data_IF_273879530327
#
_entry.id   IF_273879530327
#
_cell.length_a   1.000
_cell.length_b   1.000
_cell.length_c   1.000
_cell.angle_alpha   90.00
_cell.angle_beta   90.00
_cell.angle_gamma   90.00
#
_symmetry.space_group_name_H-M   'P 1'
#
loop_
_entity.id
_entity.type
_entity.pdbx_description
1 polymer ?
#
# COMPACT_ATOMS: atom_id res chain seq x y z
N UNK A 1 20.05 -23.92 11.40
CA UNK A 1 18.45 -24.25 10.44
C UNK A 1 17.26 -23.70 11.23
N UNK A 2 17.12 -22.23 10.36
CA UNK A 2 15.48 -22.11 11.01
C UNK A 2 15.15 -22.49 10.10
N UNK A 3 13.68 -23.72 10.75
CA UNK A 3 12.13 -23.99 10.24
C UNK A 3 11.68 -22.70 9.88
N UNK A 4 11.01 -21.85 8.89
CA UNK A 4 10.27 -20.94 9.23
C UNK A 4 9.14 -21.37 8.55
N UNK A 5 8.00 -21.63 9.33
CA UNK A 5 7.03 -22.43 8.75
C UNK A 5 5.64 -22.18 7.57
N UNK A 6 6.10 -20.97 7.19
CA UNK A 6 5.26 -19.99 6.28
C UNK A 6 5.89 -20.18 5.24
N UNK A 7 7.25 -20.19 5.14
CA UNK A 7 7.90 -20.09 3.67
C UNK A 7 8.71 -21.50 2.60
N UNK A 8 8.74 -22.05 2.03
CA UNK A 8 9.26 -22.97 1.22
C UNK A 8 10.78 -22.69 0.90
N UNK A 9 11.57 -23.09 1.64
CA UNK A 9 12.95 -22.75 1.44
C UNK A 9 14.04 -23.07 2.85
N UNK A 10 14.93 -23.31 2.27
CA UNK A 10 15.92 -23.19 4.01
C UNK A 10 16.54 -21.76 4.00
N UNK A 11 16.60 -21.10 5.76
CA UNK A 11 17.50 -19.96 5.47
C UNK A 11 18.96 -19.61 6.81
N UNK A 12 19.33 -19.36 6.39
CA UNK A 12 21.18 -19.16 7.13
C UNK A 12 20.84 -18.01 7.31
N UNK A 13 21.28 -17.93 8.40
CA UNK A 13 21.34 -16.33 9.35
C UNK A 13 23.23 -16.68 10.15
N UNK A 14 23.87 -15.39 9.72
CA UNK A 14 25.14 -15.23 10.18
C UNK A 14 25.43 -13.80 10.33
N UNK A 15 26.53 -13.41 10.90
CA UNK A 15 26.71 -11.58 10.82
C UNK A 15 27.78 -11.68 9.98
N UNK A 16 27.75 -10.51 9.36
CA UNK A 16 28.26 -9.99 8.12
C UNK A 16 28.72 -8.37 7.96
N UNK A 17 29.78 -8.45 7.90
CA UNK A 17 30.34 -7.42 7.84
C UNK A 17 30.01 -5.82 6.19
N UNK A 18 28.89 -5.50 6.76
CA UNK A 18 28.42 -4.43 5.38
C UNK A 18 29.56 -3.05 5.05
N UNK A 19 30.01 -3.50 3.70
CA UNK A 19 30.82 -2.50 3.41
C UNK A 19 30.62 -0.98 3.17
N UNK A 20 29.24 -0.84 2.67
CA UNK A 20 28.28 0.76 2.36
C UNK A 20 28.08 1.25 3.90
N UNK A 21 27.87 0.18 5.17
CA UNK A 21 27.09 0.75 6.16
C UNK A 21 28.32 0.98 7.31
N UNK A 22 29.36 0.09 6.95
CA UNK A 22 30.41 0.07 7.77
C UNK A 22 30.49 -0.35 9.19
N UNK A 23 29.53 -1.54 9.31
CA UNK A 23 29.02 -2.44 10.35
C UNK A 23 28.52 -3.27 10.15
N UNK A 24 28.82 -3.79 11.04
CA UNK A 24 28.56 -5.68 11.10
C UNK A 24 26.64 -5.54 11.36
N UNK A 25 25.75 -6.55 10.19
CA UNK A 25 24.76 -6.63 10.23
C UNK A 25 24.68 -8.19 10.77
N UNK A 26 23.03 -8.25 10.82
CA UNK A 26 22.55 -9.86 10.83
C UNK A 26 22.17 -9.83 9.43
N UNK A 27 22.28 -10.71 8.76
CA UNK A 27 22.54 -11.02 7.30
C UNK A 27 21.46 -12.51 7.62
N UNK A 28 20.61 -12.80 6.87
CA UNK A 28 20.12 -13.64 6.44
C UNK A 28 19.85 -14.07 4.83
N UNK A 29 19.99 -15.47 4.73
CA UNK A 29 20.26 -16.01 2.92
C UNK A 29 19.05 -16.72 2.92
N UNK A 30 17.89 -16.31 2.54
CA UNK A 30 17.04 -17.34 2.32
C UNK A 30 17.06 -17.99 0.74
N UNK A 31 17.58 -19.34 0.48
CA UNK A 31 17.39 -20.04 -0.34
C UNK A 31 16.09 -20.78 -0.64
N UNK A 32 15.33 -20.35 -1.82
CA UNK A 32 13.63 -20.59 -1.95
C UNK A 32 13.83 -21.76 -2.96
N UNK A 33 12.86 -23.04 -3.12
CA UNK A 33 13.18 -24.08 -3.35
C UNK A 33 13.15 -24.34 -5.14
N UNK A 34 13.05 -22.74 -5.89
CA UNK A 34 13.08 -22.47 -7.34
C UNK A 34 14.63 -22.00 -7.46
N UNK A 35 15.41 -22.34 -6.36
CA UNK A 35 17.02 -21.90 -6.88
C UNK A 35 17.07 -20.10 -6.78
N UNK A 36 16.38 -19.71 -6.10
CA UNK A 36 16.17 -18.04 -6.20
C UNK A 36 16.50 -17.83 -4.39
N UNK A 37 18.11 -16.90 -4.17
CA UNK A 37 18.25 -16.40 -3.39
C UNK A 37 17.70 -15.08 -2.96
N UNK A 38 16.95 -14.77 -1.63
CA UNK A 38 16.88 -13.43 -1.10
C UNK A 38 17.54 -13.25 0.17
N UNK A 39 18.05 -12.12 -0.07
CA UNK A 39 18.90 -11.64 1.28
C UNK A 39 18.31 -10.13 1.66
N UNK A 40 18.04 -10.67 3.29
CA UNK A 40 17.34 -9.74 4.39
C UNK A 40 18.44 -9.28 5.43
N UNK A 41 18.61 -8.45 5.81
CA UNK A 41 19.75 -8.15 6.53
C UNK A 41 19.18 -7.12 7.87
N UNK A 42 19.60 -6.95 8.78
CA UNK A 42 19.16 -5.73 10.18
C UNK A 42 20.76 -5.10 10.15
N UNK A 43 20.49 -3.89 10.75
CA UNK A 43 21.17 -3.42 11.25
C UNK A 43 21.63 -3.54 13.07
N UNK A 44 20.69 -4.07 13.39
CA UNK A 44 21.12 -4.69 14.81
C UNK A 44 21.44 -6.07 14.70
N UNK A 45 22.79 -5.99 14.81
CA UNK A 45 23.48 -7.37 14.79
C UNK A 45 22.97 -8.72 15.97
N UNK A 46 22.32 -8.29 16.94
CA UNK A 46 21.65 -9.52 17.90
C UNK A 46 20.81 -9.74 17.50
N UNK A 47 19.54 -8.95 16.12
CA UNK A 47 18.72 -9.58 16.16
C UNK A 47 18.78 -11.11 15.18
N UNK A 48 17.59 -11.81 16.14
CA UNK A 48 17.40 -13.05 15.41
C UNK A 48 17.10 -13.20 14.05
N UNK A 49 17.89 -13.83 13.09
CA UNK A 49 17.38 -14.79 11.60
C UNK A 49 16.21 -14.48 11.27
N UNK A 50 15.45 -15.05 12.38
CA UNK A 50 13.72 -15.33 12.27
C UNK A 50 13.16 -14.02 12.25
N UNK A 51 13.38 -13.09 13.25
CA UNK A 51 12.82 -11.74 13.22
C UNK A 51 13.02 -11.15 12.33
N UNK A 52 14.65 -11.31 11.20
CA UNK A 52 15.29 -10.33 10.80
C UNK A 52 14.19 -10.94 9.07
N UNK A 53 13.49 -11.87 9.13
CA UNK A 53 12.88 -12.73 7.89
C UNK A 53 11.10 -12.18 8.18
N UNK A 54 11.08 -11.89 9.40
CA UNK A 54 9.71 -11.70 9.94
C UNK A 54 8.91 -10.38 9.49
N UNK A 55 10.25 -9.52 9.87
CA UNK A 55 10.16 -7.90 9.58
C UNK A 55 10.28 -7.68 8.32
N UNK A 56 11.33 -8.33 7.47
CA UNK A 56 11.10 -8.15 6.08
C UNK A 56 9.16 -8.62 5.55
N UNK A 57 8.81 -9.31 5.89
CA UNK A 57 7.63 -10.08 5.56
C UNK A 57 6.33 -8.74 5.89
N UNK A 58 6.47 -8.85 6.74
CA UNK A 58 5.44 -7.37 7.31
C UNK A 58 5.70 -6.24 6.81
N UNK A 59 7.39 -5.63 6.63
CA UNK A 59 7.48 -4.26 5.11
C UNK A 59 6.42 -4.02 4.33
N UNK A 60 6.37 -5.29 3.64
CA UNK A 60 5.48 -5.14 2.18
C UNK A 60 3.91 -5.31 2.58
N UNK A 61 3.21 -5.02 3.87
CA UNK A 61 2.74 -4.58 4.38
C UNK A 61 2.06 -3.02 4.31
N UNK A 62 3.42 -2.33 4.61
CA UNK A 62 3.68 -1.32 4.68
C UNK A 62 3.64 -0.43 3.10
N UNK A 63 4.38 -1.25 2.51
CA UNK A 63 4.35 -0.89 0.79
C UNK A 63 2.78 -0.77 -0.21
N UNK A 64 2.09 -2.21 0.51
CA UNK A 64 0.53 -2.46 -0.16
C UNK A 64 0.31 -0.85 0.56
N UNK A 65 -0.43 -0.15 1.65
CA UNK A 65 -1.14 1.10 1.79
C UNK A 65 -0.65 1.95 1.06
N UNK A 66 0.88 2.12 1.11
CA UNK A 66 0.97 3.32 0.09
C UNK A 66 0.55 3.49 -1.43
N UNK A 67 0.68 2.18 -1.74
CA UNK A 67 0.49 1.54 -3.15
C UNK A 67 -1.20 1.93 -3.36
N UNK A 68 -1.87 1.63 -2.81
CA UNK A 68 -3.67 1.41 -2.52
C UNK A 68 -3.78 2.84 -2.45
N UNK A 69 -3.26 3.48 -1.23
CA UNK A 69 -2.97 5.05 -1.16
C UNK A 69 -2.71 5.78 -2.22
N UNK A 70 -1.73 5.66 -3.40
CA UNK A 70 -1.60 6.20 -4.22
C UNK A 70 -2.54 5.96 -5.66
N UNK A 71 -3.17 4.50 -5.83
CA UNK A 71 -3.48 4.17 -6.73
C UNK A 71 -4.99 4.56 -7.25
N UNK A 72 -5.60 4.43 -5.54
CA UNK A 72 -7.15 4.30 -5.53
C UNK A 72 -7.61 6.01 -4.61
N UNK A 73 -6.70 6.48 -3.64
CA UNK A 73 -7.19 7.46 -2.42
C UNK A 73 -6.30 8.66 -2.82
N UNK A 74 -5.93 9.26 -3.96
CA UNK A 74 -5.30 10.36 -4.76
C UNK A 74 -4.16 10.97 -3.45
N UNK A 75 -3.05 9.81 -2.82
CA UNK A 75 -1.96 10.39 -1.57
C UNK A 75 -0.97 11.29 -2.84
N UNK A 76 -1.13 11.50 -4.15
CA UNK A 76 0.18 12.27 -5.25
C UNK A 76 -0.91 12.95 -5.82
N UNK A 77 -2.67 13.47 -5.99
CA UNK A 77 -3.06 13.86 -7.02
C UNK A 77 -3.24 15.69 -6.19
N UNK A 78 -2.67 15.47 -5.28
CA UNK A 78 -2.03 16.93 -4.71
C UNK A 78 -1.25 17.83 -5.29
N UNK A 79 -1.75 18.63 -5.86
CA UNK A 79 -0.47 20.06 -6.63
C UNK A 79 -0.54 20.87 -5.33
N UNK A 80 -0.75 21.11 -4.09
CA UNK A 80 -0.57 22.70 -3.78
C UNK A 80 0.82 22.54 -3.25
N UNK A 81 1.69 24.00 -2.87
CA UNK A 81 2.84 23.90 -3.08
C UNK A 81 3.21 24.58 -1.16
N UNK A 82 1.45 24.29 -0.30
CA UNK A 82 1.45 24.95 1.19
C UNK A 82 1.99 23.36 1.74
N UNK A 83 2.50 23.36 2.63
CA UNK A 83 2.71 22.63 4.15
C UNK A 83 1.35 22.08 4.84
N UNK A 84 0.77 22.92 4.79
CA UNK A 84 -0.52 22.15 5.58
C UNK A 84 -1.31 21.78 4.79
N UNK A 85 -1.58 22.05 3.41
CA UNK A 85 -2.58 21.54 2.59
C UNK A 85 -1.40 20.42 2.39
N UNK A 86 -0.85 20.12 1.95
CA UNK A 86 -0.17 19.18 1.47
C UNK A 86 0.10 17.63 2.85
N UNK A 87 0.10 18.11 3.87
CA UNK A 87 0.08 17.57 5.12
C UNK A 87 -1.52 17.05 5.20
N UNK A 88 -2.72 18.00 4.86
CA UNK A 88 -4.22 17.63 5.14
C UNK A 88 -4.64 16.65 4.12
N UNK A 89 -3.75 16.58 2.60
CA UNK A 89 -4.31 15.78 1.71
C UNK A 89 -3.54 14.51 2.24
N UNK A 90 -2.40 13.93 2.53
CA UNK A 90 -1.60 13.34 3.11
C UNK A 90 -2.90 12.41 4.40
N UNK A 91 -3.18 13.10 4.96
CA UNK A 91 -3.77 12.60 6.03
C UNK A 91 -5.31 12.16 5.29
N UNK A 92 -5.83 12.86 4.67
CA UNK A 92 -7.13 12.78 4.18
C UNK A 92 -7.02 11.34 3.28
N UNK A 93 -6.02 11.07 2.40
CA UNK A 93 -5.94 9.94 2.01
C UNK A 93 -5.48 8.53 2.17
N UNK A 94 -4.69 8.77 3.54
CA UNK A 94 -5.20 7.92 4.45
C UNK A 94 -5.94 7.22 5.20
N UNK A 95 -6.40 8.20 5.86
CA UNK A 95 -7.77 8.02 6.66
C UNK A 95 -8.78 7.49 5.44
N UNK A 96 -9.01 7.73 4.10
CA UNK A 96 -9.85 7.41 3.60
C UNK A 96 -8.99 5.71 3.16
N UNK A 97 -8.07 5.46 3.03
CA UNK A 97 -7.17 3.98 2.77
C UNK A 97 -7.90 3.19 4.19
N UNK A 98 -7.90 4.09 5.19
CA UNK A 98 -8.47 2.53 6.27
C UNK A 98 -10.04 2.23 6.70
N UNK A 99 -10.52 3.57 5.84
CA UNK A 99 -11.98 3.51 5.74
C UNK A 99 -12.58 2.23 4.79
N UNK A 100 -11.87 2.69 3.59
CA UNK A 100 -11.78 1.92 2.32
C UNK A 100 -11.61 0.29 3.27
N UNK A 101 -10.21 -0.07 3.95
CA UNK A 101 -10.20 -1.43 3.90
C UNK A 101 -11.27 -2.02 4.90
N UNK A 102 -11.86 -1.24 5.88
CA UNK A 102 -13.18 -1.41 6.82
C UNK A 102 -14.05 -2.25 5.72
N UNK A 103 -14.39 -1.43 5.06
CA UNK A 103 -15.37 -1.45 4.05
C UNK A 103 -15.47 -2.75 3.13
N UNK A 104 -14.25 -2.98 2.51
CA UNK A 104 -13.52 -3.93 1.63
C UNK A 104 -13.81 -5.35 2.49
N UNK A 105 -13.55 -5.22 3.23
CA UNK A 105 -13.77 -6.37 4.81
C UNK A 105 -15.21 -6.76 5.11
N UNK A 106 -16.02 -5.82 4.89
CA UNK A 106 -17.53 -5.92 5.20
C UNK A 106 -18.06 -6.54 3.86
N UNK A 107 -17.37 -5.54 2.78
CA UNK A 107 -18.67 -6.11 1.28
C UNK A 107 -17.61 -7.12 0.54
N UNK A 108 -16.76 -7.45 1.27
CA UNK A 108 -16.07 -8.74 0.03
C UNK A 108 -15.23 -8.68 -1.00
N UNK A 109 -15.22 -6.86 -0.98
CA UNK A 109 -14.81 -6.24 -2.36
C UNK A 109 -12.77 -5.62 -2.38
N UNK A 110 -12.78 -5.22 -3.26
CA UNK A 110 -11.16 -5.17 -3.64
C UNK A 110 -11.58 -2.93 -3.78
N UNK A 111 -11.06 -1.92 -2.86
CA UNK A 111 -11.04 -0.65 -3.17
C UNK A 111 -10.55 0.02 -4.38
N UNK A 112 -10.28 -0.82 -5.32
CA UNK A 112 -10.03 -0.55 -6.82
C UNK A 112 -11.89 -0.56 -7.22
N UNK A 113 -12.39 -2.04 -7.00
CA UNK A 113 -14.16 -2.30 -7.13
C UNK A 113 -14.98 -1.20 -6.06
N UNK A 114 -14.53 -0.69 -5.08
CA UNK A 114 -15.52 -0.22 -4.24
C UNK A 114 -14.89 1.43 -4.82
N UNK A 115 -13.93 1.78 -5.03
CA UNK A 115 -13.83 3.13 -6.04
C UNK A 115 -14.97 3.02 -7.22
N UNK A 116 -14.50 2.24 -7.98
CA UNK A 116 -15.37 2.13 -8.66
C UNK A 116 -16.94 2.14 -8.45
N UNK A 117 -17.72 1.91 -7.75
CA UNK A 117 -18.39 1.52 -7.27
C UNK A 117 -19.34 2.90 -6.77
N UNK A 118 -18.18 3.59 -5.69
CA UNK A 118 -18.78 4.77 -5.33
C UNK A 118 -18.66 5.95 -6.28
N UNK A 119 -18.00 5.75 -7.21
CA UNK A 119 -17.92 6.94 -8.15
C UNK A 119 -18.90 7.00 -8.99
N UNK A 120 -19.17 5.49 -9.11
CA UNK A 120 -20.38 5.35 -10.64
C UNK A 120 -21.65 5.58 -9.91
N UNK A 121 -22.11 5.55 -8.41
CA UNK A 121 -23.11 5.77 -7.81
C UNK A 121 -23.23 7.24 -7.78
N UNK A 122 -22.19 8.28 -7.44
CA UNK A 122 -22.08 9.36 -7.73
C UNK A 122 -22.52 10.05 -8.71
N UNK A 123 -22.42 9.57 -9.82
CA UNK A 123 -22.29 10.01 -11.25
C UNK A 123 -24.00 10.19 -11.78
N UNK A 124 -23.89 8.93 -11.35
CA UNK A 124 -25.36 8.30 -11.72
C UNK A 124 -26.66 9.26 -10.48
N UNK A 125 -26.57 9.27 -9.48
CA UNK A 125 -27.25 10.60 -8.72
C UNK A 125 -26.97 11.90 -9.43
N UNK A 126 -25.80 12.92 -9.66
CA UNK A 126 -25.74 13.54 -10.38
C UNK A 126 -26.34 14.03 -11.73
N UNK A 127 -26.37 12.89 -12.41
CA UNK A 127 -27.23 13.07 -13.51
C UNK A 127 -28.88 12.45 -13.56
N UNK A 128 -29.33 12.00 -12.25
CA UNK A 128 -30.87 12.19 -12.06
C UNK A 128 -31.26 13.58 -11.34
N UNK A 129 -30.21 13.93 -10.37
CA UNK A 129 -30.08 15.54 -9.74
C UNK A 129 -30.47 16.99 -11.04
N UNK A 130 -29.40 16.53 -11.80
CA UNK A 130 -29.39 17.38 -12.94
C UNK A 130 -30.76 17.47 -13.80
N UNK A 131 -31.20 15.87 -13.95
CA UNK A 131 -32.17 16.43 -15.65
C UNK A 131 -33.88 15.97 -14.56
N UNK A 132 -34.00 15.48 -13.06
CA UNK A 132 -35.15 15.87 -12.55
C UNK A 132 -35.91 16.89 -12.59
N UNK A 133 -34.58 18.07 -12.40
CA UNK A 133 -34.72 19.42 -12.37
C UNK A 133 -35.26 20.01 -13.91
N UNK A 134 -35.20 19.46 -15.06
CA UNK A 134 -35.50 20.01 -16.42
C UNK A 134 -34.95 18.68 -17.33
N UNK A 135 -35.85 17.94 -17.89
CA UNK A 135 -35.45 16.84 -18.58
C UNK A 135 -35.27 17.33 -20.33
N UNK A 136 -35.42 18.67 -20.62
CA UNK A 136 -34.98 18.76 -22.20
C UNK A 136 -34.27 20.71 -21.53
N UNK A 137 -33.28 20.56 -20.61
CA UNK A 137 -32.19 21.89 -20.54
C UNK A 137 -31.13 21.40 -21.53
N UNK A 138 -30.79 21.90 -22.63
CA UNK A 138 -29.88 21.74 -23.48
C UNK A 138 -28.16 22.26 -23.04
N UNK A 139 -27.50 21.05 -23.10
CA UNK A 139 -26.61 21.04 -22.08
C UNK A 139 -25.43 22.07 -22.65
N UNK A 140 -26.01 22.69 -24.11
CA UNK A 140 -24.72 23.32 -24.41
C UNK A 140 -25.57 24.46 -24.76
N UNK A 141 -25.28 25.92 -24.42
CA UNK A 141 -25.33 27.47 -24.65
C UNK A 141 -24.35 27.63 -25.78
N UNK A 142 -24.78 27.59 -26.84
CA UNK A 142 -23.96 27.73 -27.87
C UNK A 142 -23.13 29.00 -27.94
N UNK A 143 -21.81 29.37 -27.83
CA UNK A 143 -21.13 30.74 -27.12
C UNK A 143 -20.88 30.91 -28.72
#
# INVERSE_FOLDING_TARGET
>A
MLELEETSGKAYALKAWCKSLHRVVSLVIHELPNGVRRLYFSTDENMSGRDVVEYYTTRFQEEFCFRDAKQFLGLTDCQACDKRKLDFAFNSSFTALNVAKIMCKELGTSIGRLKAQMVNAYYAQRIIDVFEKNPNTPLNKEG
#
